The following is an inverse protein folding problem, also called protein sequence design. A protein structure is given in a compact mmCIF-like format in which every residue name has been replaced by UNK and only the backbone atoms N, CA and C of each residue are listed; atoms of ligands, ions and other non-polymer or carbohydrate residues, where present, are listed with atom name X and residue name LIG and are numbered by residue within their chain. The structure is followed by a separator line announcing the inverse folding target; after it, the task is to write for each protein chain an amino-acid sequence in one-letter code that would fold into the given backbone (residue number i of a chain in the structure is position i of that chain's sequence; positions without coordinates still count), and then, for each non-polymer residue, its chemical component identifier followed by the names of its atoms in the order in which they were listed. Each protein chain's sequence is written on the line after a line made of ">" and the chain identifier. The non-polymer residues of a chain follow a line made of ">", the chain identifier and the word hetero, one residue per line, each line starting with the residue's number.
data_IF_680078435265
#
_entry.id   IF_680078435265
#
_cell.length_a   1.000
_cell.length_b   1.000
_cell.length_c   1.000
_cell.angle_alpha   90.00
_cell.angle_beta   90.00
_cell.angle_gamma   90.00
#
_symmetry.space_group_name_H-M   'P 1'
#
loop_
_entity.id
_entity.type
_entity.pdbx_description
1 polymer ?
#
# COMPACT_ATOMS: atom_id res chain seq x y z
N UNK A 1 -1.21 10.96 8.55
CA UNK A 1 -0.13 10.72 7.58
C UNK A 1 1.10 11.00 8.51
N UNK A 2 0.99 12.23 8.81
CA UNK A 2 1.60 13.17 9.95
C UNK A 2 2.81 12.30 11.05
N UNK A 3 1.62 11.95 11.76
CA UNK A 3 2.02 10.80 12.66
C UNK A 3 2.60 9.59 11.86
N UNK A 4 2.35 9.58 10.99
CA UNK A 4 3.12 8.02 10.23
C UNK A 4 4.71 8.53 10.03
N UNK A 5 4.63 9.70 9.46
CA UNK A 5 6.01 10.28 8.88
C UNK A 5 6.76 10.62 10.03
N UNK A 6 6.47 10.76 11.30
CA UNK A 6 6.76 11.08 12.70
C UNK A 6 7.24 9.39 13.41
N UNK A 7 7.10 8.49 12.59
CA UNK A 7 7.44 7.25 12.54
C UNK A 7 6.49 6.48 13.84
N UNK A 8 5.19 7.04 14.45
CA UNK A 8 4.03 6.40 14.92
C UNK A 8 3.59 5.08 14.37
N UNK A 9 3.86 3.68 15.03
CA UNK A 9 3.72 2.38 14.97
C UNK A 9 2.02 2.04 14.80
N UNK A 10 1.93 2.99 15.73
CA UNK A 10 0.17 2.74 16.19
C UNK A 10 -0.28 3.54 14.58
N UNK A 11 -0.22 4.51 14.71
CA UNK A 11 -0.69 5.29 13.39
C UNK A 11 -0.66 4.26 11.79
N UNK A 12 0.59 3.76 11.89
CA UNK A 12 0.65 2.66 10.43
C UNK A 12 -0.23 1.64 10.61
N UNK A 13 -0.35 0.78 11.83
CA UNK A 13 -0.97 -0.13 11.98
C UNK A 13 -2.49 0.17 12.21
N UNK A 14 -2.92 1.77 12.26
CA UNK A 14 -4.04 1.98 12.33
C UNK A 14 -4.68 1.71 10.65
N UNK A 15 -3.79 3.03 10.15
CA UNK A 15 -4.09 2.54 8.87
C UNK A 15 -3.88 1.37 8.01
N UNK A 16 -2.85 0.68 8.31
CA UNK A 16 -2.77 -1.35 7.77
C UNK A 16 -4.17 -1.52 8.17
N UNK A 17 -4.96 -1.51 9.36
CA UNK A 17 -5.99 -1.98 9.31
C UNK A 17 -7.08 -1.96 8.70
N UNK A 18 -7.45 -0.47 8.17
CA UNK A 18 -8.42 0.44 7.82
C UNK A 18 -8.30 -0.01 6.11
N UNK A 19 -7.37 -0.33 5.39
CA UNK A 19 -7.01 -0.11 4.04
C UNK A 19 -6.32 -1.44 3.69
N UNK A 20 -5.86 -2.70 4.64
CA UNK A 20 -5.21 -4.00 4.05
C UNK A 20 -6.47 -4.50 3.35
N UNK A 21 -7.93 -4.79 3.58
CA UNK A 21 -8.87 -5.69 2.63
C UNK A 21 -8.96 -4.67 1.39
N UNK A 22 -8.93 -3.87 0.89
CA UNK A 22 -9.32 -3.37 -0.19
C UNK A 22 -8.09 -2.90 -1.36
N UNK A 23 -6.89 -2.93 -0.61
CA UNK A 23 -5.68 -3.12 -1.49
C UNK A 23 -5.25 -4.90 -1.54
N UNK A 24 -5.65 -5.82 -0.76
CA UNK A 24 -5.83 -6.91 -0.91
C UNK A 24 -6.33 -7.50 -2.12
N UNK A 25 -7.87 -7.08 -2.30
CA UNK A 25 -8.58 -7.43 -3.35
C UNK A 25 -8.01 -6.95 -4.71
N UNK A 26 -7.17 -5.42 -4.65
CA UNK A 26 -6.83 -4.77 -5.85
C UNK A 26 -5.78 -5.50 -6.13
N UNK A 27 -4.80 -5.72 -5.63
CA UNK A 27 -3.72 -6.83 -5.68
C UNK A 27 -3.89 -8.48 -6.27
N UNK A 28 -5.29 -8.88 -5.66
CA UNK A 28 -5.63 -10.16 -6.30
C UNK A 28 -6.00 -10.34 -7.48
N UNK A 29 -6.54 -8.89 -7.92
CA UNK A 29 -7.37 -8.94 -9.31
C UNK A 29 -6.09 -8.88 -10.42
N UNK A 30 -5.33 -8.25 -10.38
CA UNK A 30 -4.11 -7.81 -11.23
C UNK A 30 -2.94 -9.94 -11.04
N UNK A 31 -3.03 -10.33 -9.87
CA UNK A 31 -2.05 -11.15 -9.83
C UNK A 31 -2.87 -12.65 -9.77
N UNK A 32 -3.89 -12.80 -9.34
CA UNK A 32 -4.85 -13.82 -9.16
C UNK A 32 -4.58 -15.04 -8.21
N UNK A 33 -3.46 -14.07 -7.37
CA UNK A 33 -2.44 -14.87 -6.03
C UNK A 33 -2.97 -14.64 -4.62
N UNK A 34 -3.52 -14.98 -4.05
CA UNK A 34 -3.53 -14.66 -2.62
C UNK A 34 -2.54 -13.99 -1.72
N UNK A 35 -1.35 -15.05 -2.08
CA UNK A 35 -0.49 -15.29 -0.98
C UNK A 35 0.49 -14.20 -1.61
N UNK A 36 0.39 -13.82 -3.13
CA UNK A 36 1.21 -12.68 -3.35
C UNK A 36 0.16 -11.08 -3.28
N UNK A 37 -0.93 -11.30 -3.27
CA UNK A 37 -1.34 -9.95 -2.91
C UNK A 37 -1.08 -9.81 -1.71
N UNK A 38 -1.15 -10.36 -0.43
CA UNK A 38 -1.23 -10.08 0.56
C UNK A 38 0.40 -9.26 0.72
N UNK A 39 1.65 -10.13 0.29
CA UNK A 39 3.19 -9.26 0.38
C UNK A 39 3.26 -8.37 -0.32
N UNK A 40 2.38 -7.77 -1.56
CA UNK A 40 2.01 -6.67 -2.26
C UNK A 40 1.62 -5.70 -1.25
N UNK A 41 0.93 -6.08 -0.79
CA UNK A 41 0.36 -4.95 0.53
C UNK A 41 1.10 -4.93 1.86
N UNK A 42 1.51 -5.75 2.06
CA UNK A 42 2.82 -5.80 3.40
C UNK A 42 4.02 -4.58 2.87
N UNK A 43 4.12 -4.60 1.96
CA UNK A 43 5.71 -4.22 1.03
C UNK A 43 5.07 -2.82 1.03
N UNK A 44 3.33 -2.11 0.06
CA UNK A 44 3.22 -0.96 0.36
C UNK A 44 3.31 -0.60 1.72
N UNK A 45 2.51 -0.73 2.55
CA UNK A 45 3.15 -0.78 4.15
C UNK A 45 4.26 -0.32 4.71
N UNK A 46 5.10 -0.96 4.36
CA UNK A 46 6.56 -0.70 4.64
C UNK A 46 6.93 0.68 3.84
N UNK A 47 6.71 0.62 2.66
CA UNK A 47 7.42 1.95 1.59
C UNK A 47 6.59 3.13 2.00
N UNK A 48 5.20 2.78 2.08
CA UNK A 48 4.41 4.18 3.16
C UNK A 48 5.11 4.83 4.65
N UNK A 49 5.52 3.82 5.28
CA UNK A 49 6.50 4.17 6.44
C UNK A 49 7.35 5.63 5.96
N UNK A 50 8.11 4.89 4.89
CA UNK A 50 9.29 5.72 4.50
C UNK A 50 9.17 7.02 3.60
N UNK A 51 7.64 7.05 2.88
CA UNK A 51 7.36 7.91 1.94
C UNK A 51 5.92 8.78 3.16
N UNK A 52 5.79 8.47 3.88
CA UNK A 52 4.97 9.47 4.13
C UNK A 52 4.85 10.86 4.42
N UNK A 53 6.09 10.76 4.96
CA UNK A 53 6.39 12.16 4.86
C UNK A 53 6.79 13.27 3.56
N UNK A 54 6.32 12.61 2.40
CA UNK A 54 6.50 13.14 1.14
C UNK A 54 4.60 13.22 0.77
N UNK A 55 3.66 12.69 1.28
CA UNK A 55 2.46 12.47 1.19
C UNK A 55 2.27 14.31 1.04
N UNK A 56 1.32 14.29 0.15
CA UNK A 56 0.52 15.58 -0.10
C UNK A 56 -0.91 15.10 -0.24
N UNK A 57 -1.89 15.97 0.90
CA UNK A 57 -3.46 15.48 0.85
C UNK A 57 -3.94 15.94 -0.29
N UNK A 58 -3.17 17.65 -0.86
CA UNK A 58 -3.73 18.35 -1.66
C UNK A 58 -4.17 18.03 -3.11
N UNK A 59 -2.63 17.04 -3.33
CA UNK A 59 -2.67 16.15 -4.58
C UNK A 59 -3.89 14.81 -4.83
N UNK A 60 -3.48 14.05 -3.87
CA UNK A 60 -3.96 12.54 -3.53
C UNK A 60 -5.16 12.45 -2.15
N UNK A 61 -6.29 11.64 -2.01
CA UNK A 61 -6.56 11.15 -0.60
C UNK A 61 -5.64 10.08 -0.57
N UNK A 62 -5.63 9.63 0.66
CA UNK A 62 -4.74 9.00 1.27
C UNK A 62 -5.13 7.05 0.51
N UNK A 63 -6.37 7.09 0.16
CA UNK A 63 -6.42 5.69 -0.33
C UNK A 63 -6.24 5.55 -1.91
N UNK A 64 -6.55 6.88 -2.45
CA UNK A 64 -5.98 6.77 -3.60
C UNK A 64 -4.29 6.63 -4.09
N UNK A 65 -3.68 7.51 -2.97
CA UNK A 65 -1.85 7.04 -3.16
C UNK A 65 -1.65 5.85 -2.44
N UNK A 66 -2.41 5.03 -1.64
CA UNK A 66 -2.11 3.92 -1.32
C UNK A 66 -2.41 2.71 -2.76
N UNK A 67 -3.35 3.00 -3.65
CA UNK A 67 -3.92 2.01 -3.82
C UNK A 67 -2.76 2.06 -5.84
N UNK A 68 -2.39 3.28 -5.72
CA UNK A 68 -1.36 3.36 -6.52
C UNK A 68 -0.06 2.42 -6.58
N UNK A 69 0.40 2.34 -4.88
CA UNK A 69 1.93 2.04 -4.71
C UNK A 69 1.16 0.53 -5.03
N UNK A 70 -0.17 0.54 -4.77
CA UNK A 70 0.05 -1.22 -4.16
C UNK A 70 -0.08 -1.50 -5.74
N UNK A 71 -1.11 -0.91 -6.39
CA UNK A 71 -1.09 -1.68 -8.33
C UNK A 71 0.30 -1.50 -8.84
N UNK A 72 1.11 -0.51 -8.73
CA UNK A 72 2.39 -0.50 -9.17
C UNK A 72 3.35 -1.70 -8.52
N UNK A 73 3.33 -2.14 -7.46
CA UNK A 73 3.94 -3.41 -6.89
C UNK A 73 3.51 -4.46 -7.61
N UNK A 74 1.97 -4.48 -7.92
CA UNK A 74 1.24 -5.92 -8.41
C UNK A 74 1.73 -6.13 -9.62
N UNK A 75 1.66 -5.20 -10.67
CA UNK A 75 1.88 -5.09 -11.79
C UNK A 75 3.47 -5.74 -12.00
N UNK A 76 4.21 -4.73 -11.17
CA UNK A 76 5.94 -5.04 -11.37
C UNK A 76 6.43 -6.36 -11.26
N UNK A 77 5.28 -6.87 -9.90
CA UNK A 77 5.63 -8.70 -9.74
C UNK A 77 4.81 -9.58 -10.64
N UNK A 78 3.98 -9.06 -11.43
CA UNK A 78 2.92 -10.03 -12.67
C UNK A 78 4.53 -10.25 -13.58
N UNK A 79 5.21 -9.30 -13.80
CA UNK A 79 5.86 -9.37 -14.52
C UNK A 79 7.23 -9.74 -14.54
N UNK A 80 7.86 -9.93 -13.56
CA UNK A 80 8.55 -10.89 -12.81
C UNK A 80 8.11 -12.71 -13.27
N UNK A 81 6.40 -12.81 -13.22
CA UNK A 81 6.28 -13.87 -13.32
C UNK A 81 6.23 -14.50 -14.77
N UNK A 82 6.23 -13.97 -15.60
CA UNK A 82 5.91 -14.45 -17.14
C UNK A 82 7.02 -14.47 -17.63
#
# INVERSE_FOLDING_TARGET
>A
MERVAEGDVRALSELSARHSLSLRALAFGILRDAVQAEQVVQTTFREVRYEAGRFDPAHFPVFGWLAELTRVGALQRSRVRA
#
